data_IF_333520162515
#
_entry.id   IF_333520162515
#
_cell.length_a   1.000
_cell.length_b   1.000
_cell.length_c   1.000
_cell.angle_alpha   90.00
_cell.angle_beta   90.00
_cell.angle_gamma   90.00
#
_symmetry.space_group_name_H-M   'P 1'
#
loop_
_entity.id
_entity.type
_entity.pdbx_description
1 polymer ?
#
# COMPACT_ATOMS: atom_id res chain seq x y z
N UNK A 1 -23.59 7.50 33.41
CA UNK A 1 -23.85 6.71 32.66
C UNK A 1 -24.67 4.89 32.46
N UNK A 2 -25.64 4.68 32.21
CA UNK A 2 -25.76 3.47 32.48
C UNK A 2 -25.33 2.66 30.61
N UNK A 3 -24.69 1.82 30.71
CA UNK A 3 -24.67 1.01 29.39
C UNK A 3 -25.85 0.58 29.16
N UNK A 4 -25.98 0.40 27.82
CA UNK A 4 -27.05 0.13 27.26
C UNK A 4 -27.35 -1.68 27.73
N UNK A 5 -28.60 -2.21 27.68
CA UNK A 5 -28.95 -3.54 27.91
C UNK A 5 -28.46 -4.48 26.49
N UNK A 6 -27.28 -5.54 26.38
CA UNK A 6 -26.87 -6.26 25.54
C UNK A 6 -28.19 -6.60 24.67
N UNK A 7 -28.37 -6.36 23.35
CA UNK A 7 -29.17 -6.65 22.40
C UNK A 7 -29.51 -8.16 22.51
N UNK A 8 -30.29 -8.73 21.96
CA UNK A 8 -30.98 -9.69 22.80
C UNK A 8 -29.87 -11.02 21.23
N UNK A 9 -30.01 -11.92 22.00
CA UNK A 9 -28.95 -13.05 21.02
C UNK A 9 -29.06 -13.13 19.55
N UNK A 10 -30.60 -13.21 19.61
CA UNK A 10 -31.46 -14.02 18.30
C UNK A 10 -31.01 -12.74 17.17
N UNK A 11 -30.73 -11.70 17.42
CA UNK A 11 -30.23 -9.97 16.58
C UNK A 11 -29.15 -10.68 16.00
N UNK A 12 -28.25 -11.35 16.77
CA UNK A 12 -26.70 -11.50 16.59
C UNK A 12 -27.10 -12.61 15.94
N UNK A 13 -27.53 -13.83 16.04
CA UNK A 13 -28.12 -15.12 15.26
C UNK A 13 -28.17 -14.49 13.79
N UNK A 14 -29.27 -13.76 13.68
CA UNK A 14 -29.91 -13.09 12.79
C UNK A 14 -28.91 -12.45 11.76
N UNK A 15 -28.17 -11.49 12.13
CA UNK A 15 -27.03 -10.69 11.56
C UNK A 15 -26.12 -11.90 10.95
N UNK A 16 -25.82 -12.61 11.90
CA UNK A 16 -24.67 -13.84 11.42
C UNK A 16 -25.28 -14.87 10.25
N UNK A 17 -26.57 -14.88 10.17
CA UNK A 17 -26.96 -15.70 9.36
C UNK A 17 -27.05 -14.89 8.08
N UNK A 18 -27.71 -13.82 7.89
CA UNK A 18 -27.65 -13.17 7.12
C UNK A 18 -26.11 -12.82 6.05
N UNK A 19 -24.88 -12.56 7.39
CA UNK A 19 -23.86 -12.24 6.91
C UNK A 19 -23.11 -13.77 6.30
N UNK A 20 -23.32 -15.25 6.58
CA UNK A 20 -23.11 -15.60 5.73
C UNK A 20 -23.70 -16.47 4.58
N UNK A 21 -25.24 -15.85 4.72
CA UNK A 21 -25.69 -16.37 3.21
C UNK A 21 -25.48 -15.52 2.49
N UNK A 22 -25.22 -14.06 2.39
CA UNK A 22 -24.27 -13.23 2.06
C UNK A 22 -23.29 -13.60 1.20
N UNK A 23 -22.08 -14.58 2.03
CA UNK A 23 -20.56 -14.48 1.79
C UNK A 23 -21.08 -15.29 0.73
N UNK A 24 -21.81 -17.26 0.57
CA UNK A 24 -22.07 -17.77 0.18
C UNK A 24 -22.19 -17.65 -1.29
N UNK A 25 -23.55 -16.48 -1.06
CA UNK A 25 -24.36 -15.75 -2.51
C UNK A 25 -23.10 -15.57 -3.01
N UNK A 26 -22.30 -14.46 -2.81
CA UNK A 26 -21.23 -14.17 -3.22
C UNK A 26 -20.05 -15.07 -3.85
N UNK A 27 -19.18 -16.15 -3.37
CA UNK A 27 -19.04 -17.29 -3.36
C UNK A 27 -19.14 -17.76 -4.48
N UNK A 28 -20.46 -18.25 -4.57
CA UNK A 28 -20.74 -18.70 -5.70
C UNK A 28 -20.95 -17.94 -6.87
N UNK A 29 -20.87 -17.06 -7.06
CA UNK A 29 -21.11 -15.66 -8.10
C UNK A 29 -19.49 -15.99 -8.87
N UNK A 30 -18.86 -15.69 -7.47
CA UNK A 30 -16.97 -15.64 -7.89
C UNK A 30 -17.00 -16.89 -8.23
N UNK A 31 -17.08 -18.17 -8.47
CA UNK A 31 -16.77 -19.46 -8.10
C UNK A 31 -16.87 -19.97 -10.05
N UNK A 32 -17.98 -19.04 -10.53
CA UNK A 32 -17.97 -19.02 -11.88
C UNK A 32 -17.47 -18.50 -13.28
N UNK A 33 -15.84 -17.37 -12.18
CA UNK A 33 -15.25 -16.94 -12.90
C UNK A 33 -14.35 -17.44 -14.16
N UNK A 34 -13.49 -17.89 -15.18
CA UNK A 34 -12.61 -18.70 -15.82
C UNK A 34 -11.78 -17.70 -15.96
N UNK A 35 -10.11 -18.26 -15.76
CA UNK A 35 -8.89 -18.05 -16.37
C UNK A 35 -8.15 -19.10 -16.79
N UNK A 36 -7.16 -18.62 -17.80
CA UNK A 36 -6.30 -19.70 -18.20
C UNK A 36 -5.88 -20.62 -17.20
N UNK A 37 -5.60 -21.95 -17.23
CA UNK A 37 -4.76 -22.56 -15.95
C UNK A 37 -3.12 -21.93 -15.81
N UNK A 38 -2.36 -22.00 -15.42
CA UNK A 38 -0.90 -21.76 -15.12
C UNK A 38 -1.28 -20.00 -15.40
N UNK A 39 -1.92 -19.14 -14.94
CA UNK A 39 -1.87 -17.66 -14.93
C UNK A 39 -2.90 -17.06 -14.15
N UNK A 40 -2.67 -15.73 -13.70
CA UNK A 40 -2.89 -14.98 -12.69
C UNK A 40 -4.12 -14.40 -13.34
N UNK A 41 -5.36 -14.57 -12.98
CA UNK A 41 -6.81 -13.46 -13.72
C UNK A 41 -6.76 -12.66 -12.90
N UNK A 42 -6.62 -11.30 -13.42
CA UNK A 42 -7.11 -10.04 -12.62
C UNK A 42 -8.04 -9.35 -13.46
N UNK A 43 -9.60 -9.15 -13.01
CA UNK A 43 -10.42 -8.61 -13.64
C UNK A 43 -10.45 -7.22 -13.93
N UNK A 44 -9.56 -6.27 -12.81
CA UNK A 44 -9.33 -5.14 -12.69
C UNK A 44 -8.04 -4.64 -14.60
N UNK A 45 -7.24 -5.30 -14.42
CA UNK A 45 -6.71 -5.51 -15.46
C UNK A 45 -7.02 -5.33 -17.17
N UNK A 46 -8.14 -6.18 -16.47
CA UNK A 46 -9.28 -5.99 -18.05
C UNK A 46 -10.06 -4.91 -18.16
N UNK A 47 -10.98 -4.14 -16.83
CA UNK A 47 -11.45 -3.23 -16.64
C UNK A 47 -10.26 -1.71 -17.38
N UNK A 48 -9.55 -1.99 -16.97
CA UNK A 48 -8.29 -0.63 -17.21
C UNK A 48 -7.27 -1.28 -18.75
N UNK A 49 -7.95 -2.40 -19.58
CA UNK A 49 -7.37 -2.22 -20.85
C UNK A 49 -7.43 -1.14 -21.81
N UNK A 50 -8.31 -0.37 -21.89
CA UNK A 50 -8.18 0.75 -22.81
C UNK A 50 -7.15 1.42 -22.17
N UNK A 51 -6.96 2.34 -21.10
CA UNK A 51 -5.71 3.02 -20.85
C UNK A 51 -4.66 2.69 -20.51
N UNK A 52 -4.37 1.22 -20.46
CA UNK A 52 -3.41 0.56 -20.69
C UNK A 52 -2.63 0.61 -21.85
N UNK A 53 -3.29 0.42 -22.72
CA UNK A 53 -3.10 0.07 -24.25
C UNK A 53 -2.87 1.50 -24.88
N UNK A 54 -3.79 2.45 -24.24
CA UNK A 54 -3.32 4.19 -24.67
C UNK A 54 -2.36 4.49 -23.95
N UNK A 55 -1.56 3.45 -23.12
CA UNK A 55 -0.46 4.06 -22.49
C UNK A 55 1.05 3.30 -23.59
N UNK A 56 0.63 2.32 -23.66
CA UNK A 56 1.68 1.76 -24.47
C UNK A 56 1.97 1.97 -26.07
N UNK A 57 0.60 2.67 -26.48
CA UNK A 57 1.40 3.72 -27.56
C UNK A 57 1.39 4.68 -27.81
N UNK A 58 1.27 5.53 -26.17
CA UNK A 58 1.43 6.89 -26.29
C UNK A 58 2.94 7.14 -25.18
N UNK A 59 4.18 6.65 -25.46
CA UNK A 59 5.48 6.41 -24.85
C UNK A 59 5.66 7.65 -23.94
N UNK A 60 5.29 8.66 -24.62
CA UNK A 60 5.75 10.00 -23.78
C UNK A 60 4.33 10.59 -22.67
N UNK A 61 3.50 10.02 -22.82
CA UNK A 61 2.54 9.71 -22.11
C UNK A 61 2.82 8.13 -20.84
N UNK A 62 3.39 7.67 -21.07
CA UNK A 62 3.73 6.32 -20.06
C UNK A 62 4.84 6.86 -19.24
N UNK A 63 5.88 7.15 -19.72
CA UNK A 63 7.01 7.93 -19.25
C UNK A 63 6.54 9.20 -18.02
N UNK A 64 5.61 10.18 -18.60
CA UNK A 64 5.10 11.44 -17.52
C UNK A 64 4.21 10.72 -16.63
N UNK A 65 3.98 9.44 -16.62
CA UNK A 65 2.85 9.07 -15.78
C UNK A 65 3.71 8.36 -14.47
N UNK A 66 5.03 7.08 -15.43
CA UNK A 66 6.28 7.34 -14.54
C UNK A 66 6.68 7.83 -14.02
N UNK A 67 7.32 8.80 -14.71
CA UNK A 67 8.20 10.21 -13.56
C UNK A 67 7.08 10.31 -12.34
N UNK A 68 6.34 11.17 -12.97
CA UNK A 68 5.08 11.88 -11.74
C UNK A 68 4.95 11.02 -10.35
N UNK A 69 4.31 9.22 -11.04
CA UNK A 69 4.20 8.28 -9.79
C UNK A 69 5.32 7.92 -9.01
N UNK A 70 6.97 8.01 -9.58
CA UNK A 70 8.30 7.86 -8.94
C UNK A 70 8.76 9.14 -8.35
N UNK A 71 8.40 10.22 -8.59
CA UNK A 71 8.46 11.43 -7.87
C UNK A 71 7.83 11.56 -6.66
N UNK A 72 6.77 11.33 -6.44
CA UNK A 72 5.45 11.42 -5.55
C UNK A 72 6.13 10.55 -4.45
N UNK A 73 6.33 9.09 -4.52
CA UNK A 73 6.92 8.08 -3.84
C UNK A 73 8.05 8.54 -3.24
N UNK A 74 8.91 9.16 -3.98
CA UNK A 74 10.08 9.49 -3.60
C UNK A 74 10.01 10.83 -2.93
N UNK A 75 9.21 11.68 -2.93
CA UNK A 75 8.43 13.11 -2.22
C UNK A 75 8.19 12.27 -0.83
N UNK A 76 7.28 11.20 -0.53
CA UNK A 76 6.44 10.48 0.37
C UNK A 76 7.92 9.85 1.19
N UNK A 77 8.85 9.26 0.59
CA UNK A 77 9.53 8.51 0.96
C UNK A 77 10.88 9.30 2.13
N UNK A 78 11.02 10.82 1.54
CA UNK A 78 11.85 11.87 1.92
C UNK A 78 10.87 12.27 2.96
N UNK A 79 9.70 12.66 2.93
CA UNK A 79 8.78 12.82 4.04
C UNK A 79 9.21 12.12 5.42
N UNK A 80 9.08 10.90 5.04
CA UNK A 80 8.85 9.63 5.84
C UNK A 80 10.17 9.80 6.62
N UNK A 81 11.16 10.15 6.06
CA UNK A 81 12.47 9.91 6.85
C UNK A 81 12.70 10.64 7.55
N UNK A 82 11.90 12.43 6.85
CA UNK A 82 12.62 13.75 7.14
C UNK A 82 11.81 13.49 8.53
N UNK A 83 10.17 13.23 8.89
CA UNK A 83 9.48 13.04 9.88
C UNK A 83 10.21 12.00 11.08
N UNK A 84 11.18 11.19 10.51
CA UNK A 84 11.46 10.28 11.61
C UNK A 84 12.70 10.60 12.03
N UNK A 85 13.62 11.36 11.13
CA UNK A 85 14.71 12.23 11.54
C UNK A 85 15.21 13.30 12.57
N UNK A 86 13.86 14.07 12.19
CA UNK A 86 13.47 15.41 12.88
C UNK A 86 12.28 15.56 14.04
N UNK A 87 11.53 14.68 13.21
CA UNK A 87 10.10 14.60 14.29
C UNK A 87 10.32 14.44 15.24
N UNK A 88 9.28 14.39 16.54
CA UNK A 88 9.33 13.65 18.27
C UNK A 88 9.29 12.24 18.02
N UNK A 89 9.52 11.50 17.09
CA UNK A 89 9.50 10.22 17.08
C UNK A 89 9.79 9.14 15.81
N UNK A 90 10.50 8.24 15.88
CA UNK A 90 10.80 7.22 15.35
C UNK A 90 9.79 6.15 14.55
N UNK A 91 8.37 6.67 14.72
CA UNK A 91 7.69 5.97 14.35
C UNK A 91 7.42 5.85 12.88
N UNK A 92 7.39 6.71 11.71
CA UNK A 92 7.64 6.87 10.72
C UNK A 92 8.57 5.36 9.67
N UNK A 93 9.74 5.60 10.43
CA UNK A 93 10.30 4.87 9.68
C UNK A 93 10.79 3.12 10.24
N UNK A 94 10.26 3.08 11.54
CA UNK A 94 9.55 2.52 12.33
C UNK A 94 8.20 0.88 11.04
N UNK A 95 7.66 2.05 10.82
CA UNK A 95 6.57 1.75 9.68
C UNK A 95 7.08 1.48 8.80
N UNK A 96 7.61 2.01 7.92
CA UNK A 96 8.46 1.76 6.64
C UNK A 96 9.63 0.56 6.62
N UNK A 97 10.40 0.44 8.23
CA UNK A 97 11.10 -1.02 7.80
C UNK A 97 9.99 -2.12 8.44
N UNK A 98 9.51 -2.24 9.71
CA UNK A 98 8.40 -3.11 9.03
C UNK A 98 7.60 -3.36 7.82
N UNK A 99 6.90 -2.81 6.42
CA UNK A 99 6.66 -2.65 5.55
C UNK A 99 7.33 -3.18 4.64
N UNK A 100 8.58 -2.94 4.70
CA UNK A 100 9.50 -3.29 3.71
C UNK A 100 10.32 -4.87 4.08
N UNK A 101 10.05 -5.46 5.25
CA UNK A 101 10.72 -6.28 6.37
C UNK A 101 9.05 -6.77 5.55
N UNK A 102 7.70 -6.99 5.98
CA UNK A 102 6.97 -7.71 5.31
C UNK A 102 7.18 -8.13 3.60
N UNK A 103 7.17 -7.17 3.02
CA UNK A 103 7.07 -7.26 1.39
C UNK A 103 8.71 -7.82 0.84
N UNK A 104 9.76 -7.79 1.25
CA UNK A 104 11.11 -8.64 1.44
C UNK A 104 10.94 -9.88 1.97
N UNK A 105 10.60 -9.88 2.81
CA UNK A 105 9.96 -11.52 3.03
C UNK A 105 9.05 -11.98 2.17
N UNK A 106 8.21 -11.73 1.48
CA UNK A 106 6.98 -11.92 0.76
C UNK A 106 7.86 -12.66 -0.75
N UNK A 107 8.26 -11.43 -0.74
CA UNK A 107 9.66 -11.23 -2.25
C UNK A 107 10.40 -13.03 -2.43
N UNK A 108 10.98 -13.21 -1.35
CA UNK A 108 11.82 -14.36 -1.09
C UNK A 108 10.76 -15.31 -1.13
N UNK A 109 9.78 -15.18 -0.75
CA UNK A 109 8.98 -16.41 -0.52
C UNK A 109 8.20 -17.11 -1.96
N UNK A 110 8.07 -15.97 -2.70
CA UNK A 110 7.16 -15.71 -3.50
C UNK A 110 7.44 -14.85 -4.63
N UNK A 111 7.74 -15.42 -5.96
CA UNK A 111 8.02 -14.84 -7.41
C UNK A 111 6.96 -14.99 -7.79
N UNK A 112 6.35 -13.81 -8.56
CA UNK A 112 5.12 -13.73 -9.79
C UNK A 112 5.92 -13.76 -10.83
N UNK A 113 5.31 -13.72 -12.02
CA UNK A 113 5.70 -13.26 -13.09
C UNK A 113 5.32 -11.74 -13.68
N UNK A 114 5.51 -11.08 -14.24
CA UNK A 114 4.72 -9.27 -14.99
C UNK A 114 3.99 -10.35 -15.51
N UNK A 115 2.39 -8.98 -14.88
CA UNK A 115 1.40 -8.80 -15.61
C UNK A 115 1.65 -8.53 -17.10
N UNK A 116 0.92 -9.27 -18.05
CA UNK A 116 0.42 -9.05 -19.59
C UNK A 116 0.41 -7.43 -19.86
N UNK A 117 1.16 -7.11 -20.57
CA UNK A 117 1.04 -5.54 -21.18
C UNK A 117 1.51 -4.90 -20.05
N UNK A 118 2.37 -4.91 -19.41
CA UNK A 118 2.86 -4.73 -18.14
C UNK A 118 3.98 -3.45 -19.04
N UNK A 119 3.62 -1.85 -18.53
CA UNK A 119 4.59 -0.40 -18.84
C UNK A 119 5.17 -0.19 -17.94
N UNK A 120 6.40 -0.81 -17.75
CA UNK A 120 7.65 -0.45 -17.06
C UNK A 120 8.70 -0.39 -17.55
N UNK A 121 9.21 0.70 -17.92
CA UNK A 121 11.01 1.08 -17.88
C UNK A 121 11.34 1.82 -17.84
N UNK A 122 12.84 2.67 -17.63
CA UNK A 122 13.47 3.70 -17.96
C UNK A 122 12.80 4.48 -18.50
N UNK A 123 12.28 6.09 -17.95
CA UNK A 123 12.17 7.09 -18.90
C UNK A 123 12.64 8.13 -19.31
N UNK A 124 14.00 7.59 -18.66
CA UNK A 124 15.12 8.55 -18.74
C UNK A 124 15.44 9.63 -17.67
N UNK A 125 14.55 9.02 -16.42
CA UNK A 125 14.58 10.50 -15.24
C UNK A 125 14.84 9.36 -14.36
N UNK A 126 15.63 9.98 -13.11
CA UNK A 126 16.28 8.83 -11.83
C UNK A 126 14.96 9.55 -10.84
N UNK A 127 15.37 8.00 -10.10
CA UNK A 127 14.16 7.75 -9.10
C UNK A 127 14.88 7.81 -7.83
N UNK A 128 14.50 7.91 -7.23
CA UNK A 128 15.68 7.71 -5.20
C UNK A 128 15.01 6.27 -4.48
N UNK A 129 13.58 6.17 -4.89
CA UNK A 129 13.39 5.22 -4.09
C UNK A 129 12.91 3.68 -5.64
N UNK A 130 12.44 4.18 -6.31
CA UNK A 130 11.79 3.38 -7.31
C UNK A 130 13.16 2.74 -8.30
N UNK A 131 12.67 1.71 -8.75
CA UNK A 131 13.93 0.55 -9.76
C UNK A 131 13.51 0.21 -10.87
N UNK A 132 13.59 1.48 -12.06
CA UNK A 132 13.25 1.07 -13.24
C UNK A 132 13.61 -0.63 -13.65
N UNK A 133 14.68 -1.29 -13.24
CA UNK A 133 15.31 -2.37 -13.92
C UNK A 133 15.09 -3.54 -12.99
N UNK A 134 14.19 -3.45 -12.28
CA UNK A 134 14.04 -5.04 -11.13
C UNK A 134 12.92 -5.89 -11.52
N UNK A 135 12.72 -6.80 -12.17
CA UNK A 135 11.82 -7.54 -12.71
C UNK A 135 11.04 -8.53 -12.44
N UNK A 136 11.18 -8.61 -10.58
CA UNK A 136 10.80 -9.54 -10.15
C UNK A 136 9.93 -9.14 -8.50
N UNK A 137 9.79 -7.64 -9.16
CA UNK A 137 9.32 -6.83 -7.92
C UNK A 137 8.26 -6.67 -7.33
N UNK A 138 7.31 -7.79 -7.88
CA UNK A 138 5.48 -7.47 -7.76
C UNK A 138 5.06 -7.97 -6.14
N UNK A 139 5.34 -8.99 -5.12
CA UNK A 139 3.86 -9.03 -4.28
C UNK A 139 4.71 -8.76 -2.81
N UNK A 140 4.17 -7.46 -2.84
CA UNK A 140 3.02 -6.47 -2.39
C UNK A 140 3.71 -5.46 -3.20
N UNK A 141 2.17 -4.48 -3.34
CA UNK A 141 2.76 -3.00 -4.33
C UNK A 141 3.54 -2.24 -3.02
N UNK A 142 5.31 -1.85 -3.45
CA UNK A 142 5.89 -0.67 -2.47
C UNK A 142 5.13 0.58 -2.90
N UNK A 143 4.44 0.99 -3.83
CA UNK A 143 4.02 2.17 -4.16
C UNK A 143 2.76 2.84 -3.77
N UNK A 144 2.03 1.96 -3.23
CA UNK A 144 0.44 1.75 -2.43
C UNK A 144 0.91 1.79 -0.91
N UNK A 145 2.20 0.52 -0.67
CA UNK A 145 2.45 0.61 0.91
C UNK A 145 3.12 2.10 0.93
N UNK A 146 3.94 2.44 0.48
CA UNK A 146 4.34 3.87 1.12
C UNK A 146 3.49 4.73 1.00
N UNK A 147 2.29 4.96 -0.20
CA UNK A 147 1.35 5.61 -0.24
C UNK A 147 0.49 5.74 0.78
N UNK A 148 -0.25 4.75 1.18
CA UNK A 148 -1.31 4.62 2.69
C UNK A 148 -0.64 4.93 3.88
N UNK A 149 1.02 4.73 3.90
CA UNK A 149 2.02 5.28 5.36
C UNK A 149 1.64 6.54 5.08
N UNK A 150 2.14 6.96 4.08
CA UNK A 150 2.54 8.43 4.01
C UNK A 150 1.10 8.95 4.16
N UNK A 151 0.06 8.72 3.97
CA UNK A 151 -0.89 9.43 4.06
C UNK A 151 -1.33 8.84 5.42
N UNK A 152 -1.31 8.29 6.00
CA UNK A 152 -1.07 8.16 7.76
C UNK A 152 -0.25 8.81 8.61
N UNK A 153 0.96 9.29 8.11
CA UNK A 153 2.32 10.58 9.12
C UNK A 153 1.28 11.83 8.33
N UNK A 154 0.62 12.08 7.18
CA UNK A 154 0.18 12.77 6.99
C UNK A 154 -0.89 13.65 7.48
N UNK A 155 -1.73 12.69 7.89
CA UNK A 155 -2.95 12.82 8.73
C UNK A 155 -2.45 12.94 10.27
N UNK A 156 -1.51 12.48 10.65
CA UNK A 156 -1.03 12.37 11.83
C UNK A 156 -0.33 14.26 12.43
N UNK A 157 0.40 14.45 11.20
CA UNK A 157 0.37 15.87 10.65
C UNK A 157 -0.17 17.06 11.14
N UNK A 158 -1.23 16.70 10.13
CA UNK A 158 -2.16 17.81 10.00
C UNK A 158 -3.86 17.92 10.26
N UNK A 159 -4.31 16.68 10.39
CA UNK A 159 -5.89 15.94 10.35
C UNK A 159 -6.52 15.85 9.08
N UNK A 160 -7.60 16.12 9.06
CA UNK A 160 -8.62 15.90 8.09
C UNK A 160 -7.89 16.31 6.70
N UNK A 161 -7.58 17.71 6.25
CA UNK A 161 -6.88 17.92 5.43
C UNK A 161 -5.97 17.44 4.75
N UNK A 162 -4.98 17.19 5.31
CA UNK A 162 -3.44 16.15 4.95
C UNK A 162 -4.02 14.79 4.71
N UNK A 163 -5.22 13.94 5.54
CA UNK A 163 -6.00 13.04 5.24
C UNK A 163 -6.41 12.62 3.63
N UNK A 164 -6.91 13.81 3.55
CA UNK A 164 -7.59 14.00 2.19
C UNK A 164 -6.77 14.13 0.87
N UNK A 165 -5.62 15.06 0.95
CA UNK A 165 -4.34 14.72 0.14
C UNK A 165 -3.74 13.60 0.45
N UNK A 166 -3.52 13.06 1.38
CA UNK A 166 -2.81 11.49 1.40
C UNK A 166 -3.16 10.65 0.55
N UNK A 167 -5.35 10.58 0.87
CA UNK A 167 -6.01 9.49 0.03
C UNK A 167 -5.92 9.65 -1.43
N UNK A 168 -5.66 10.79 -1.73
CA UNK A 168 -6.12 11.50 -3.18
C UNK A 168 -3.79 10.68 -3.79
N UNK A 169 -3.32 11.24 -2.79
CA UNK A 169 -1.97 10.59 -3.37
C UNK A 169 -2.07 9.06 -3.75
N UNK A 170 -2.70 8.22 -2.45
CA UNK A 170 -2.92 6.93 -2.29
C UNK A 170 -3.83 6.18 -3.43
N UNK A 171 -4.76 7.13 -3.76
CA UNK A 171 -5.65 6.73 -4.95
C UNK A 171 -4.94 6.69 -6.56
N UNK A 172 -3.87 7.67 -6.29
CA UNK A 172 -3.50 8.03 -7.65
C UNK A 172 -2.56 7.10 -7.56
N UNK A 173 -1.90 6.34 -7.05
CA UNK A 173 -0.61 5.66 -6.70
C UNK A 173 -1.24 4.44 -7.16
N UNK A 174 -2.18 3.81 -6.56
CA UNK A 174 -2.85 2.46 -6.65
C UNK A 174 -3.13 2.28 -8.18
N UNK A 175 -3.97 3.55 -8.75
CA UNK A 175 -4.37 3.83 -10.15
C UNK A 175 -3.27 3.40 -11.09
N UNK A 176 -2.58 3.90 -10.54
CA UNK A 176 -1.05 4.62 -11.44
C UNK A 176 -0.35 2.90 -11.89
N UNK A 177 -0.04 2.25 -10.86
CA UNK A 177 0.38 0.63 -11.01
C UNK A 177 -0.41 0.24 -11.77
N UNK A 178 -1.84 -0.31 -10.98
CA UNK A 178 -3.00 -1.03 -11.91
C UNK A 178 -2.87 -0.74 -13.25
N UNK A 179 -2.68 0.49 -13.84
CA UNK A 179 -3.18 0.79 -15.28
C UNK A 179 -1.51 0.90 -16.15
N UNK A 180 -0.49 1.27 -15.34
CA UNK A 180 0.57 0.30 -16.19
C UNK A 180 0.56 -1.13 -15.83
N UNK A 181 0.09 -1.44 -15.48
CA UNK A 181 -0.07 -3.27 -14.97
C UNK A 181 1.53 -3.57 -14.75
N UNK A 182 1.86 -2.39 -13.82
CA UNK A 182 3.35 -2.97 -13.01
C UNK A 182 2.85 -3.82 -11.54
N UNK A 183 1.94 -3.80 -10.88
CA UNK A 183 0.87 -4.72 -9.81
C UNK A 183 0.41 -5.21 -10.30
N UNK A 184 -0.67 -6.40 -10.21
CA UNK A 184 -1.76 -6.74 -10.03
C UNK A 184 -2.69 -6.30 -8.57
N UNK A 185 -3.98 -6.56 -9.01
CA UNK A 185 -5.09 -5.69 -7.99
C UNK A 185 -4.24 -6.61 -6.41
N UNK A 186 -4.06 -8.16 -6.16
CA UNK A 186 -3.23 -8.66 -4.99
C UNK A 186 -2.49 -7.55 -4.56
N UNK A 187 -1.79 -7.38 -5.13
CA UNK A 187 -0.52 -6.92 -4.66
C UNK A 187 -1.04 -5.35 -4.29
N UNK A 188 -1.54 -4.41 -4.64
CA UNK A 188 -1.82 -2.82 -4.40
C UNK A 188 -3.07 -2.94 -2.98
N UNK A 189 -3.91 -4.05 -3.13
CA UNK A 189 -4.78 -4.66 -2.05
C UNK A 189 -3.58 -4.86 -0.79
N UNK A 190 -2.94 -5.72 -0.70
CA UNK A 190 -1.72 -6.25 0.66
C UNK A 190 -1.52 -5.66 0.72
N UNK A 191 -0.71 -4.61 -0.36
CA UNK A 191 0.28 -3.10 0.21
C UNK A 191 -0.37 -2.68 1.03
N UNK A 192 -1.87 -1.95 0.93
CA UNK A 192 -2.74 -1.16 1.45
C UNK A 192 -3.04 -1.70 3.14
N UNK A 193 -2.93 -2.49 2.83
CA UNK A 193 -3.38 -3.75 4.20
C UNK A 193 -2.21 -3.82 4.63
N UNK A 194 -0.90 -4.27 4.49
CA UNK A 194 0.45 -4.07 5.11
C UNK A 194 0.82 -2.41 5.44
N UNK A 195 1.19 -1.44 4.95
CA UNK A 195 1.22 -0.39 5.21
C UNK A 195 0.16 -0.36 6.59
N UNK A 196 -0.98 -0.34 6.23
CA UNK A 196 -1.66 0.07 7.53
C UNK A 196 -1.79 -0.77 8.74
N UNK A 197 -1.25 -1.57 9.02
CA UNK A 197 -1.06 -2.66 9.78
C UNK A 197 0.34 -2.33 10.30
N UNK A 198 1.59 -2.55 9.09
CA UNK A 198 2.60 -1.35 10.07
C UNK A 198 2.75 -0.36 10.50
N UNK A 199 1.88 0.92 10.32
CA UNK A 199 1.46 1.70 11.03
C UNK A 199 1.00 1.43 12.58
N UNK A 200 0.09 0.54 12.10
CA UNK A 200 -0.20 0.48 14.01
C UNK A 200 0.74 -0.58 14.89
N UNK A 201 1.70 -1.34 14.66
CA UNK A 201 2.69 -2.18 15.35
C UNK A 201 3.88 -0.89 15.23
N UNK A 202 4.07 0.25 14.31
CA UNK A 202 4.86 1.25 14.64
C UNK A 202 4.61 2.15 15.27
N UNK A 203 3.03 2.28 15.87
CA UNK A 203 2.36 2.79 16.94
C UNK A 203 2.70 2.51 18.31
N UNK A 204 2.71 1.55 18.58
CA UNK A 204 3.17 0.36 19.66
C UNK A 204 4.51 0.25 20.00
N UNK A 205 5.06 -0.05 18.83
CA UNK A 205 6.70 0.01 19.29
C UNK A 205 7.57 1.35 19.51
N UNK A 206 7.28 2.47 18.63
CA UNK A 206 7.81 3.78 18.66
C UNK A 206 7.80 4.07 20.52
N UNK A 207 7.07 4.23 20.79
CA UNK A 207 6.94 4.72 22.36
C UNK A 207 8.22 4.35 22.91
N UNK A 208 8.89 3.00 23.19
CA UNK A 208 9.61 1.76 23.52
C UNK A 208 11.03 2.31 23.16
N UNK A 209 11.03 2.75 21.93
CA UNK A 209 12.40 3.31 21.00
C UNK A 209 12.65 4.50 21.12
N UNK A 210 11.93 5.35 21.23
CA UNK A 210 12.10 6.72 21.53
C UNK A 210 12.19 6.88 23.28
N UNK A 211 11.87 5.96 23.52
CA UNK A 211 12.13 6.56 25.71
C UNK A 211 13.57 5.77 25.76
N UNK A 212 13.72 4.71 24.76
CA UNK A 212 15.41 4.48 25.50
C UNK A 212 16.40 4.97 24.28
N UNK A 213 15.57 5.84 23.69
CA UNK A 213 17.21 6.34 22.78
C UNK A 213 17.20 7.90 23.66
N UNK A 214 15.71 8.55 24.19
CA UNK A 214 15.76 9.81 24.89
C UNK A 214 16.75 9.54 26.59
N UNK A 215 16.63 8.31 27.37
CA UNK A 215 17.60 7.45 28.14
C UNK A 215 18.87 7.51 28.03
N UNK A 216 19.56 6.75 26.49
CA UNK A 216 20.82 6.86 26.18
C UNK A 216 21.62 8.18 26.23
N UNK A 217 20.76 9.38 25.96
CA UNK A 217 21.34 10.57 25.63
C UNK A 217 21.35 11.21 26.29
N UNK A 218 20.36 11.52 27.07
CA UNK A 218 20.17 12.20 28.29
C UNK A 218 21.07 12.03 29.66
N UNK A 219 21.24 10.81 29.68
CA UNK A 219 22.14 10.19 30.42
C UNK A 219 23.71 10.56 30.29
N UNK A 220 24.18 11.23 29.05
CA UNK A 220 25.39 11.73 28.43
C UNK A 220 25.39 13.16 28.59
N UNK A 221 24.63 14.27 28.81
CA UNK A 221 25.06 15.87 29.48
C UNK A 221 25.39 15.71 30.51
N UNK A 222 26.76 15.91 30.74
CA UNK A 222 27.56 16.07 31.86
C UNK A 222 28.49 17.48 30.93
#
# INVERSE_FOLDING_TARGET
MNKPAPPPWWSHALFVVAGLALWFWTQNLIGEQHHEPGTIGDTVHHVLAAPNLYLQNHRAAANGLLIVSSALIDALGIFLLARAIFGPTLRPFLGLLILFGMRQICQLLTTLDPPDGMVWHDPGFPSLLVTYHVATDFFFSGHTGIAILGAVELARMGGRRWLAVGIAVAVFEATTVLVLRAHYTMDVFTGAVAARYATLLASQIAPTCDSWLAKLFAGKSV
#
